data_IF_383673401553
#
_entry.id   IF_383673401553
#
_cell.length_a   1.000
_cell.length_b   1.000
_cell.length_c   1.000
_cell.angle_alpha   90.00
_cell.angle_beta   90.00
_cell.angle_gamma   90.00
#
_symmetry.space_group_name_H-M   'P 1'
#
loop_
_entity.id
_entity.type
_entity.pdbx_description
1 polymer ?
#
# COMPACT_ATOMS: atom_id res chain seq x y z
N UNK A 1 0.93 -22.51 -5.85
CA UNK A 1 1.66 -21.64 -4.92
C UNK A 1 1.32 -20.58 -5.35
N UNK A 2 1.46 -19.58 -4.28
CA UNK A 2 1.17 -18.23 -4.18
C UNK A 2 2.46 -17.54 -4.59
N UNK A 3 2.14 -16.58 -5.72
CA UNK A 3 3.38 -15.68 -6.58
C UNK A 3 3.52 -14.92 -4.97
N UNK A 4 3.03 -13.74 -4.09
CA UNK A 4 3.00 -12.55 -3.62
C UNK A 4 1.77 -12.72 -2.40
N UNK A 5 2.39 -11.70 -1.51
CA UNK A 5 2.99 -11.09 -1.26
C UNK A 5 4.75 -11.98 -1.07
N UNK A 6 5.77 -11.24 -1.81
CA UNK A 6 7.37 -11.72 -1.62
C UNK A 6 8.08 -10.56 -0.40
N UNK A 7 8.39 -11.23 0.58
CA UNK A 7 9.34 -10.71 1.48
C UNK A 7 10.44 -10.09 0.80
N UNK A 8 10.91 -9.08 0.89
CA UNK A 8 12.20 -8.36 0.11
C UNK A 8 13.33 -8.27 1.44
N UNK A 9 12.80 -7.63 2.68
CA UNK A 9 13.10 -7.16 3.90
C UNK A 9 12.06 -7.41 4.96
N UNK A 10 12.78 -7.87 5.94
CA UNK A 10 11.82 -8.12 7.14
C UNK A 10 10.14 -7.08 7.24
N UNK A 11 9.54 -7.38 6.88
CA UNK A 11 8.01 -6.39 7.04
C UNK A 11 7.62 -5.51 5.92
N UNK A 12 9.10 -5.68 4.81
CA UNK A 12 8.35 -5.61 3.47
C UNK A 12 8.59 -6.23 2.45
N UNK A 13 7.43 -6.44 1.69
CA UNK A 13 6.56 -7.48 0.49
C UNK A 13 6.45 -6.73 -0.23
N UNK A 14 6.62 -7.24 -1.37
CA UNK A 14 6.80 -6.85 -3.37
C UNK A 14 5.32 -7.75 -3.52
N UNK A 15 4.36 -7.31 -4.07
CA UNK A 15 3.31 -7.24 -4.96
C UNK A 15 2.93 -6.82 -6.10
N UNK A 16 1.68 -7.52 -6.61
CA UNK A 16 1.11 -6.46 -7.76
C UNK A 16 0.11 -5.73 -7.81
N UNK A 17 -0.44 -4.55 -8.19
CA UNK A 17 -2.25 -4.28 -8.06
C UNK A 17 -2.59 -5.26 -9.22
N UNK A 18 -3.46 -5.70 -8.38
CA UNK A 18 -4.16 -6.42 -8.99
C UNK A 18 -6.02 -6.15 -9.65
N UNK A 19 -6.37 -4.87 -9.10
CA UNK A 19 -7.12 -4.72 -9.15
C UNK A 19 -7.69 -3.66 -8.18
N UNK A 20 -9.52 -3.45 -8.22
CA UNK A 20 -10.05 -2.82 -7.60
C UNK A 20 -11.56 -2.94 -6.87
N UNK A 21 -12.34 -2.99 -5.89
CA UNK A 21 -13.09 -3.74 -5.74
C UNK A 21 -13.86 -2.80 -4.44
N UNK A 22 -15.64 -2.84 -4.81
CA UNK A 22 -16.32 -2.40 -4.16
C UNK A 22 -16.72 -3.23 -2.55
N UNK A 23 -15.93 -4.30 -2.41
CA UNK A 23 -15.94 -5.40 -1.01
C UNK A 23 -15.15 -4.44 -0.51
N UNK A 24 -14.13 -3.40 -0.84
CA UNK A 24 -13.04 -3.23 0.01
C UNK A 24 -13.15 -1.45 0.41
N UNK A 25 -12.66 -1.30 1.50
CA UNK A 25 -12.96 0.19 1.98
C UNK A 25 -11.91 0.73 1.72
N UNK A 26 -12.49 2.53 1.52
CA UNK A 26 -11.23 3.18 1.09
C UNK A 26 -9.77 3.53 1.92
N UNK A 27 -9.62 2.97 2.99
CA UNK A 27 -8.29 2.52 4.17
C UNK A 27 -8.19 1.11 3.77
N UNK A 28 -8.40 0.20 3.13
CA UNK A 28 -8.36 -1.01 3.54
C UNK A 28 -7.46 -1.53 2.07
N UNK A 29 -6.75 -2.60 2.53
CA UNK A 29 -6.02 -3.33 1.16
C UNK A 29 -6.52 -4.93 1.08
N UNK A 30 -6.93 -5.18 0.23
CA UNK A 30 -7.53 -7.03 0.04
C UNK A 30 -6.49 -7.49 -0.28
N UNK A 31 -5.61 -8.67 0.04
CA UNK A 31 -4.81 -9.35 -0.28
C UNK A 31 -5.39 -10.94 0.03
N UNK A 32 -5.28 -11.65 -0.79
CA UNK A 32 -5.95 -13.17 -0.49
C UNK A 32 -5.15 -13.79 0.57
N UNK A 33 -6.23 -14.09 1.59
CA UNK A 33 -5.55 -14.64 3.05
C UNK A 33 -4.60 -15.56 3.48
N UNK A 34 -4.55 -16.59 2.17
CA UNK A 34 -4.03 -17.83 2.51
C UNK A 34 -2.68 -17.52 1.58
N UNK A 35 -2.44 -16.86 0.72
CA UNK A 35 -1.44 -15.86 0.05
C UNK A 35 -0.52 -15.42 1.55
N UNK A 36 -1.27 -14.28 2.23
CA UNK A 36 -0.61 -13.80 3.49
C UNK A 36 -0.59 -14.76 4.69
N UNK A 37 -1.14 -16.22 4.64
CA UNK A 37 -0.86 -17.19 5.56
C UNK A 37 0.66 -17.84 5.00
N UNK A 38 0.61 -17.79 4.06
CA UNK A 38 1.73 -18.72 3.62
C UNK A 38 3.14 -17.99 3.29
N UNK A 39 2.94 -16.79 2.85
CA UNK A 39 4.18 -15.90 2.43
C UNK A 39 4.58 -15.09 3.48
N UNK A 40 4.12 -14.71 4.33
CA UNK A 40 4.08 -13.43 4.82
C UNK A 40 3.57 -13.40 6.66
N UNK A 41 4.31 -12.71 7.79
CA UNK A 41 4.01 -12.23 8.99
C UNK A 41 2.47 -11.73 9.02
N UNK A 42 2.25 -11.14 8.11
CA UNK A 42 1.28 -10.33 8.15
C UNK A 42 0.25 -10.58 8.87
N UNK A 43 -0.56 -10.10 9.87
CA UNK A 43 -1.91 -10.42 11.10
C UNK A 43 -2.78 -9.52 10.04
N UNK A 44 -3.93 -10.31 9.31
CA UNK A 44 -5.01 -9.87 8.81
C UNK A 44 -5.95 -9.17 10.08
N UNK A 45 -6.31 -8.15 9.28
CA UNK A 45 -7.45 -7.15 9.88
C UNK A 45 -6.85 -6.46 11.29
N UNK A 46 -5.45 -7.13 11.32
CA UNK A 46 -4.39 -6.18 12.39
C UNK A 46 -3.37 -5.19 12.53
N UNK A 47 -2.62 -5.71 11.23
CA UNK A 47 -1.86 -5.23 10.27
C UNK A 47 -2.09 -4.02 9.71
N UNK A 48 -1.76 -2.93 10.04
CA UNK A 48 -1.21 -1.52 8.88
C UNK A 48 -0.07 -1.64 7.97
N UNK A 49 -0.18 -1.23 6.53
CA UNK A 49 0.69 -1.13 5.25
C UNK A 49 0.70 0.09 4.97
N UNK A 50 1.60 0.61 4.52
CA UNK A 50 1.95 1.86 3.42
C UNK A 50 2.17 1.40 1.60
N UNK A 51 1.30 1.70 1.17
CA UNK A 51 1.53 1.18 -0.38
C UNK A 51 2.80 2.27 -0.83
N UNK A 52 3.80 1.74 -1.66
CA UNK A 52 5.02 2.70 -2.69
C UNK A 52 4.55 1.59 -3.93
N UNK A 53 4.58 2.61 -4.85
CA UNK A 53 4.79 1.88 -6.21
C UNK A 53 6.27 2.93 -6.84
N UNK A 54 6.54 1.68 -7.59
CA UNK A 54 8.24 1.98 -7.91
C UNK A 54 8.76 3.75 -8.82
N UNK A 55 7.35 3.71 -9.10
CA UNK A 55 7.92 5.17 -10.15
C UNK A 55 7.30 6.66 -8.85
N UNK A 56 6.83 6.13 -7.51
CA UNK A 56 6.84 7.57 -6.69
C UNK A 56 7.90 7.38 -5.69
N UNK A 57 8.16 8.99 -5.73
CA UNK A 57 8.94 9.58 -4.80
C UNK A 57 8.75 10.12 -3.03
N UNK A 58 7.80 9.32 -3.16
CA UNK A 58 7.00 10.53 -1.72
C UNK A 58 7.62 9.25 -0.40
N UNK A 59 8.02 9.75 0.43
CA UNK A 59 8.80 8.87 1.55
C UNK A 59 7.32 8.58 2.23
N UNK A 60 7.72 7.64 2.87
CA UNK A 60 6.57 6.46 3.72
C UNK A 60 6.04 7.15 4.58
N UNK A 61 6.26 8.09 5.56
CA UNK A 61 5.64 9.38 6.60
C UNK A 61 4.72 10.28 5.85
N UNK A 62 4.33 10.23 4.31
CA UNK A 62 3.83 10.96 4.17
C UNK A 62 2.58 10.09 3.58
N UNK A 63 2.97 9.02 3.20
CA UNK A 63 2.08 7.66 2.79
C UNK A 63 0.79 8.05 3.16
N UNK A 64 -0.63 7.21 2.38
CA UNK A 64 -1.41 6.97 3.33
C UNK A 64 -1.32 5.33 4.11
N UNK A 65 -2.07 5.12 5.06
CA UNK A 65 -1.80 4.15 5.98
C UNK A 65 -3.10 3.07 5.34
N UNK A 66 -3.90 1.84 5.30
CA UNK A 66 -4.17 0.76 5.31
C UNK A 66 -4.08 -0.71 5.70
N UNK A 67 -5.23 -0.92 6.17
CA UNK A 67 -5.61 -2.00 7.28
C UNK A 67 -5.07 -2.77 5.85
N UNK A 68 -4.73 -4.07 6.41
CA UNK A 68 -4.55 -5.53 5.74
C UNK A 68 -5.74 -6.02 5.94
N UNK A 69 -6.67 -6.31 5.05
CA UNK A 69 -7.52 -7.33 4.89
C UNK A 69 -7.80 -8.80 4.19
N UNK A 70 -8.05 -9.69 4.95
CA UNK A 70 -7.87 -10.80 4.18
C UNK A 70 -9.18 -10.80 3.18
N UNK A 71 -9.03 -11.56 2.03
CA UNK A 71 -9.53 -12.02 0.66
C UNK A 71 -9.85 -13.26 0.88
N UNK A 72 -10.63 -13.68 1.13
CA UNK A 72 -11.51 -15.35 1.34
C UNK A 72 -12.42 -15.84 -0.04
N UNK A 73 -12.42 -16.93 0.03
CA UNK A 73 -12.57 -18.11 -1.48
C UNK A 73 -13.89 -17.27 -2.21
N UNK A 74 -15.11 -16.98 -1.24
CA UNK A 74 -16.17 -16.50 -1.03
C UNK A 74 -16.66 -15.28 -1.31
N UNK A 75 -15.54 -14.18 -1.36
CA UNK A 75 -15.44 -12.64 -1.85
C UNK A 75 -15.52 -12.70 -3.20
N UNK A 76 -16.13 -11.58 -3.99
CA UNK A 76 -16.38 -11.64 -5.30
C UNK A 76 -14.62 -11.01 -5.81
N UNK A 77 -14.11 -10.49 -5.10
CA UNK A 77 -12.75 -10.01 -5.01
C UNK A 77 -11.79 -10.89 -5.52
N UNK A 78 -11.79 -12.11 -4.50
CA UNK A 78 -10.55 -13.37 -4.37
C UNK A 78 -10.18 -13.23 -6.07
N UNK A 79 -10.84 -13.22 -7.36
CA UNK A 79 -10.26 -13.54 -8.63
C UNK A 79 -9.18 -12.42 -8.86
N UNK A 80 -8.87 -11.11 -8.19
CA UNK A 80 -8.37 -9.98 -8.43
C UNK A 80 -6.98 -10.44 -7.24
N UNK A 81 -6.95 -11.41 -6.81
CA UNK A 81 -5.82 -11.28 -6.05
C UNK A 81 -5.51 -13.08 -5.79
N UNK A 82 -5.71 -14.10 -6.55
CA UNK A 82 -5.15 -15.27 -6.65
C UNK A 82 -4.11 -15.67 -6.38
N UNK A 83 -2.89 -14.54 -6.70
CA UNK A 83 -1.47 -15.37 -6.77
C UNK A 83 -1.32 -14.11 -5.30
N UNK A 84 -2.37 -13.60 -4.47
CA UNK A 84 -1.92 -12.20 -3.32
C UNK A 84 -1.71 -10.97 -3.53
N UNK A 85 -1.88 -10.99 -5.51
CA UNK A 85 -2.18 -9.59 -5.46
C UNK A 85 -3.21 -8.49 -4.71
N UNK A 86 -2.22 -7.22 -4.62
CA UNK A 86 -3.26 -6.22 -3.82
C UNK A 86 -4.30 -5.98 -4.28
N UNK A 87 -5.64 -6.28 -3.88
CA UNK A 87 -6.89 -5.15 -4.05
C UNK A 87 -7.64 -3.93 -3.60
N UNK A 88 -7.75 -2.85 -4.04
CA UNK A 88 -7.70 -1.31 -3.34
C UNK A 88 -9.59 -1.58 -3.62
N UNK A 89 -9.87 -0.07 -2.53
CA UNK A 89 -11.40 -0.02 -2.80
C UNK A 89 -11.26 0.65 -3.97
N UNK A 90 -12.74 0.59 -5.39
CA UNK A 90 -12.95 1.33 -5.87
C UNK A 90 -13.02 2.32 -6.22
N UNK A 91 -13.42 3.32 -5.15
CA UNK A 91 -12.76 4.90 -4.56
C UNK A 91 -11.40 5.39 -5.17
N UNK A 92 -10.38 4.46 -5.05
CA UNK A 92 -9.54 4.96 -5.32
C UNK A 92 -8.79 4.56 -6.52
N UNK A 93 -9.94 4.16 -7.89
CA UNK A 93 -9.33 3.88 -9.00
C UNK A 93 -8.92 4.83 -10.23
N UNK A 94 -9.59 6.32 -9.46
CA UNK A 94 -9.10 7.07 -10.05
C UNK A 94 -7.62 7.87 -9.58
N UNK A 95 -6.98 7.44 -8.82
CA UNK A 95 -5.91 7.90 -8.51
C UNK A 95 -4.61 6.82 -8.48
N UNK A 96 -4.86 5.91 -8.67
CA UNK A 96 -4.27 4.21 -8.25
C UNK A 96 -4.48 3.13 -9.95
N UNK A 97 -5.58 3.56 -10.83
CA UNK A 97 -5.72 2.46 -11.95
C UNK A 97 -5.04 2.60 -12.97
N UNK A 98 -4.18 3.98 -13.12
CA UNK A 98 -2.76 3.98 -14.18
C UNK A 98 -1.74 2.82 -13.81
N UNK A 99 -1.63 1.97 -12.30
CA UNK A 99 -0.62 1.30 -11.41
C UNK A 99 -0.99 -0.16 -11.41
N UNK A 100 -2.62 -0.10 -12.49
CA UNK A 100 -2.87 -2.01 -12.33
C UNK A 100 -2.21 -2.50 -12.70
N UNK A 101 -1.84 -4.00 -12.54
CA UNK A 101 -0.96 -4.69 -12.73
C UNK A 101 0.59 -4.47 -12.51
N UNK A 102 0.85 -2.96 -11.50
CA UNK A 102 2.08 -2.96 -11.69
C UNK A 102 2.59 -3.26 -10.39
N UNK A 103 3.68 -3.71 -9.96
CA UNK A 103 4.37 -3.85 -8.90
C UNK A 103 4.23 -2.75 -7.64
N UNK A 104 3.76 -3.22 -6.83
CA UNK A 104 3.75 -2.03 -5.38
C UNK A 104 4.34 -3.44 -4.18
N UNK A 105 5.35 -2.05 -3.63
CA UNK A 105 5.83 -1.96 -2.38
C UNK A 105 5.01 -2.07 -0.66
N UNK A 106 4.60 -3.05 -0.15
CA UNK A 106 3.88 -3.00 1.08
C UNK A 106 4.59 -3.10 2.08
N UNK A 107 4.70 -1.91 2.89
CA UNK A 107 5.51 -1.36 3.93
C UNK A 107 4.82 -1.87 5.16
N UNK A 108 5.05 -2.76 5.94
CA UNK A 108 4.19 -2.85 7.31
C UNK A 108 5.11 -2.66 8.49
N UNK A 109 6.77 -1.81 8.35
CA UNK A 109 7.61 -1.79 9.52
C UNK A 109 6.96 -1.29 10.29
N UNK A 110 6.25 -0.07 9.87
CA UNK A 110 5.46 0.72 11.19
C UNK A 110 4.23 0.87 11.39
N UNK A 111 4.12 0.29 12.24
CA UNK A 111 3.00 1.05 13.20
C UNK A 111 3.38 0.59 14.99
N UNK A 112 4.72 0.63 15.01
CA UNK A 112 5.02 0.12 16.27
C UNK A 112 6.03 0.92 16.95
N UNK A 113 6.47 1.98 16.23
CA UNK A 113 7.77 2.75 17.11
C UNK A 113 7.31 4.33 16.54
N UNK A 114 6.66 5.31 15.97
CA UNK A 114 6.52 6.61 16.07
C UNK A 114 5.60 7.14 16.59
N UNK A 115 5.91 7.64 18.18
CA UNK A 115 5.01 8.54 18.18
C UNK A 115 5.09 9.90 17.50
N UNK A 116 3.62 10.23 16.71
CA UNK A 116 2.91 11.42 17.03
C UNK A 116 3.21 12.51 16.15
N UNK A 117 4.02 13.17 15.96
CA UNK A 117 4.55 14.74 15.38
C UNK A 117 5.01 14.58 14.20
N UNK A 118 4.88 14.31 13.44
CA UNK A 118 5.55 14.88 11.64
C UNK A 118 5.30 16.33 11.18
N UNK A 119 4.90 17.07 12.60
CA UNK A 119 4.38 17.93 11.93
C UNK A 119 5.32 19.23 11.35
N UNK A 120 6.50 19.20 11.82
CA UNK A 120 7.96 19.65 11.74
C UNK A 120 8.55 19.69 10.39
N UNK A 121 8.64 17.66 10.31
CA UNK A 121 9.35 17.88 8.63
C UNK A 121 8.18 17.91 7.65
N UNK A 122 6.47 17.61 8.16
CA UNK A 122 5.84 18.39 7.17
C UNK A 122 5.85 19.83 6.72
N UNK A 123 6.19 20.48 7.78
CA UNK A 123 6.03 22.06 7.26
C UNK A 123 7.52 21.76 6.68
N UNK A 124 8.36 21.55 6.95
CA UNK A 124 10.14 21.53 6.44
C UNK A 124 9.93 21.36 4.59
N UNK A 125 9.38 20.00 4.48
CA UNK A 125 9.37 19.90 3.16
C UNK A 125 8.25 20.19 2.48
N UNK A 126 7.28 21.14 2.79
CA UNK A 126 6.36 22.19 2.02
C UNK A 126 6.86 23.01 1.51
N UNK A 127 8.17 23.67 2.52
CA UNK A 127 9.02 25.12 2.36
C UNK A 127 9.83 25.13 1.30
N UNK A 128 10.27 23.49 0.90
CA UNK A 128 11.47 23.34 -0.08
C UNK A 128 10.53 22.91 -1.04
N UNK A 129 9.81 21.82 -1.11
CA UNK A 129 9.00 22.17 -2.20
C UNK A 129 8.02 23.24 -3.69
N UNK A 130 7.99 24.44 -2.05
CA UNK A 130 7.62 25.75 -2.70
C UNK A 130 8.58 26.18 -3.29
N UNK A 131 10.11 26.20 -3.14
CA UNK A 131 10.86 26.60 -3.26
C UNK A 131 11.62 26.17 -4.32
N UNK A 132 11.39 25.39 -4.89
CA UNK A 132 11.86 24.56 -6.23
C UNK A 132 11.06 25.13 -7.31
N UNK A 133 9.57 25.54 -7.03
CA UNK A 133 8.39 26.57 -8.00
C UNK A 133 9.26 27.50 -8.20
N UNK A 134 9.70 27.94 -7.46
CA UNK A 134 10.18 29.51 -7.63
C UNK A 134 11.13 29.43 -8.49
N UNK A 135 11.90 28.78 -8.24
CA UNK A 135 13.23 28.81 -9.37
C UNK A 135 13.14 28.10 -10.43
N UNK A 136 12.03 27.37 -10.90
CA UNK A 136 11.83 27.29 -12.28
C UNK A 136 11.37 28.43 -12.71
N UNK A 137 10.34 28.90 -11.68
CA UNK A 137 9.90 30.75 -12.84
C UNK A 137 10.77 31.68 -12.78
N UNK A 138 12.43 31.49 -12.89
CA UNK A 138 13.13 32.80 -12.98
C UNK A 138 13.87 32.42 -13.89
#
# INVERSE_FOLDING_TARGET
>A
MYLYPKEIVSDIYVSRLGGFSYEMDRNEIGINAKAIEVNTSIIANETFAKLKFFNECKPYFLRETFKIVGIEEYMDCYELSKNGEVVLSEELEDKFGKNEGKEVIINTVESFRIDGDYTKIIKAFRRIWSSENLIRRN
#
